data_IF_029895851911
#
_entry.id   IF_029895851911
#
_cell.length_a   1.000
_cell.length_b   1.000
_cell.length_c   1.000
_cell.angle_alpha   90.00
_cell.angle_beta   90.00
_cell.angle_gamma   90.00
#
_symmetry.space_group_name_H-M   'P 1'
#
loop_
_entity.id
_entity.type
_entity.pdbx_description
1 polymer ?
#
# COMPACT_ATOMS: atom_id res chain seq x y z
N UNK A 1 -17.98 -4.82 -7.71
CA UNK A 1 -18.66 -6.35 -8.16
C UNK A 1 -17.56 -7.38 -7.59
N UNK A 2 -18.38 -8.28 -6.45
CA UNK A 2 -17.70 -9.57 -5.92
C UNK A 2 -17.92 -10.39 -7.51
N UNK A 3 -16.66 -10.58 -7.69
CA UNK A 3 -16.34 -10.88 -9.31
C UNK A 3 -16.66 -13.32 -8.92
N UNK A 4 -16.42 -13.62 -7.79
CA UNK A 4 -16.71 -14.56 -7.18
C UNK A 4 -17.82 -15.30 -7.14
N UNK A 5 -19.03 -14.68 -7.04
CA UNK A 5 -20.74 -15.10 -6.97
C UNK A 5 -21.16 -16.01 -8.54
N UNK A 6 -21.68 -17.22 -8.10
CA UNK A 6 -21.91 -17.84 -9.03
C UNK A 6 -23.18 -17.58 -9.12
N UNK A 7 -23.43 -17.66 -10.59
CA UNK A 7 -24.63 -16.63 -11.39
C UNK A 7 -25.54 -18.16 -11.04
N UNK A 8 -25.39 -19.61 -11.06
CA UNK A 8 -25.74 -20.37 -11.32
C UNK A 8 -26.52 -21.10 -9.91
N UNK A 9 -25.51 -21.15 -8.93
CA UNK A 9 -25.68 -21.53 -7.86
C UNK A 9 -26.16 -20.07 -6.63
N UNK A 10 -27.40 -20.51 -6.17
CA UNK A 10 -27.95 -19.41 -4.74
C UNK A 10 -26.81 -19.66 -3.77
N UNK A 11 -26.06 -18.95 -2.83
CA UNK A 11 -25.93 -18.42 -1.81
C UNK A 11 -27.23 -18.98 -0.90
N UNK A 12 -26.43 -20.23 -0.41
CA UNK A 12 -27.65 -20.65 1.10
C UNK A 12 -27.07 -19.86 2.32
N UNK A 13 -27.53 -19.59 3.14
CA UNK A 13 -27.77 -19.04 4.64
C UNK A 13 -26.47 -19.77 5.26
N UNK A 14 -26.36 -21.54 5.18
CA UNK A 14 -25.56 -22.06 5.52
C UNK A 14 -23.96 -21.93 5.02
N UNK A 15 -24.37 -21.94 3.71
CA UNK A 15 -22.65 -21.55 3.42
C UNK A 15 -22.09 -20.20 3.52
N UNK A 16 -22.56 -19.24 3.77
CA UNK A 16 -22.12 -18.27 4.84
C UNK A 16 -21.64 -17.94 6.13
N UNK A 17 -22.50 -19.05 7.09
CA UNK A 17 -22.56 -19.43 8.16
C UNK A 17 -21.11 -20.68 8.49
N UNK A 18 -20.64 -21.71 7.18
CA UNK A 18 -19.69 -22.04 7.51
C UNK A 18 -18.34 -21.42 6.99
N UNK A 19 -18.24 -20.31 5.67
CA UNK A 19 -17.55 -19.34 5.77
C UNK A 19 -16.87 -18.66 6.81
N UNK A 20 -17.97 -18.42 7.39
CA UNK A 20 -17.80 -17.64 8.98
C UNK A 20 -16.80 -18.58 10.05
N UNK A 21 -17.00 -19.32 10.33
CA UNK A 21 -16.69 -20.26 10.89
C UNK A 21 -15.29 -20.86 10.49
N UNK A 22 -14.80 -21.08 9.44
CA UNK A 22 -13.81 -21.20 8.34
C UNK A 22 -12.57 -19.37 8.35
N UNK A 23 -13.41 -18.36 8.59
CA UNK A 23 -12.87 -16.73 8.96
C UNK A 23 -12.07 -16.93 10.29
N UNK A 24 -13.56 -17.57 11.48
CA UNK A 24 -12.76 -17.04 12.34
C UNK A 24 -11.76 -18.08 13.39
N UNK A 25 -11.60 -19.03 12.51
CA UNK A 25 -10.76 -20.28 12.69
C UNK A 25 -9.19 -19.89 11.84
N UNK A 26 -9.36 -19.27 10.68
CA UNK A 26 -8.15 -18.42 10.08
C UNK A 26 -7.47 -17.17 10.79
N UNK A 27 -8.45 -16.56 12.07
CA UNK A 27 -8.13 -15.07 12.79
C UNK A 27 -6.89 -15.37 13.21
N UNK A 28 -6.86 -15.95 13.91
CA UNK A 28 -5.23 -16.20 15.09
C UNK A 28 -4.32 -16.05 13.95
N UNK A 29 -4.12 -16.52 12.49
CA UNK A 29 -2.78 -16.30 11.83
C UNK A 29 -3.11 -15.42 10.74
N UNK A 30 -4.08 -14.01 11.36
CA UNK A 30 -3.84 -13.14 10.54
C UNK A 30 -3.91 -11.76 11.18
N UNK A 31 -3.87 -11.94 12.75
CA UNK A 31 -3.25 -10.91 13.11
C UNK A 31 -1.72 -11.14 13.76
N UNK A 32 -1.48 -9.95 13.10
CA UNK A 32 -0.01 -9.91 13.82
C UNK A 32 0.18 -10.15 15.56
N UNK A 33 1.48 -10.49 16.04
CA UNK A 33 1.62 -11.01 17.92
C UNK A 33 2.38 -9.68 18.19
N UNK A 34 2.41 -8.99 17.25
CA UNK A 34 3.32 -7.54 17.90
C UNK A 34 2.07 -6.47 18.25
N UNK A 35 1.88 -6.03 19.63
CA UNK A 35 1.39 -5.29 19.93
C UNK A 35 1.28 -3.74 19.47
N UNK A 36 2.22 -3.14 19.06
CA UNK A 36 2.05 -2.28 18.07
C UNK A 36 1.38 -2.25 16.23
N UNK A 37 1.48 -3.12 15.74
CA UNK A 37 0.96 -3.68 14.79
C UNK A 37 -0.97 -3.97 14.71
N UNK A 38 -1.18 -4.53 16.15
CA UNK A 38 -2.15 -4.65 16.65
C UNK A 38 -3.20 -3.24 17.39
N UNK A 39 -2.32 -2.38 17.69
CA UNK A 39 -2.38 -1.13 18.28
C UNK A 39 -3.90 -0.36 17.83
N UNK A 40 -5.20 -0.01 18.17
CA UNK A 40 -5.98 0.59 17.70
C UNK A 40 -5.37 2.34 17.29
N UNK A 41 -5.80 2.59 16.19
CA UNK A 41 -5.03 4.28 15.10
C UNK A 41 -6.48 4.54 14.90
N UNK A 42 -6.53 5.89 14.23
CA UNK A 42 -7.06 6.52 13.43
C UNK A 42 -6.35 6.72 12.43
N UNK A 43 -6.86 6.27 11.32
CA UNK A 43 -6.42 6.26 10.14
C UNK A 43 -7.33 6.98 9.37
N UNK A 44 -6.94 7.74 7.78
CA UNK A 44 -7.63 8.59 6.97
C UNK A 44 -7.82 7.59 5.73
N UNK A 45 -9.27 6.92 5.58
CA UNK A 45 -9.76 6.14 4.64
C UNK A 45 -9.63 6.39 3.80
N UNK A 46 -9.60 8.10 2.70
CA UNK A 46 -9.26 8.23 1.67
C UNK A 46 -8.63 9.62 1.13
N UNK A 47 -7.36 9.34 1.67
CA UNK A 47 -6.75 10.52 1.53
C UNK A 47 -5.82 10.53 0.20
N UNK A 48 -6.60 11.67 0.05
CA UNK A 48 -6.32 12.46 -1.71
C UNK A 48 -6.04 13.95 -1.23
N UNK A 49 -5.49 14.63 -2.45
CA UNK A 49 -5.07 16.25 -2.85
C UNK A 49 -6.13 16.90 -2.60
N UNK A 50 -7.51 16.74 -2.99
CA UNK A 50 -8.72 17.02 -2.83
C UNK A 50 -8.99 17.59 -1.20
N UNK A 51 -8.58 16.16 -0.79
CA UNK A 51 -9.25 16.37 0.98
C UNK A 51 -7.82 17.31 1.61
N UNK A 52 -7.09 17.51 1.09
CA UNK A 52 -6.19 18.84 1.47
C UNK A 52 -6.08 19.86 1.87
N UNK A 53 -6.14 20.66 2.41
CA UNK A 53 -6.19 22.01 2.07
C UNK A 53 -5.14 22.90 2.45
N UNK A 54 -4.26 23.73 1.75
CA UNK A 54 -3.19 24.15 2.04
C UNK A 54 -3.30 25.85 1.44
N UNK A 55 -2.31 26.62 2.63
CA UNK A 55 -2.23 27.73 2.61
C UNK A 55 -1.13 28.14 1.44
N UNK A 56 -2.28 29.53 0.32
CA UNK A 56 -1.31 29.27 -0.93
C UNK A 56 0.22 30.12 -0.68
N UNK A 57 0.31 31.23 0.30
CA UNK A 57 1.24 31.49 0.77
C UNK A 57 2.27 30.92 1.38
N UNK A 58 1.79 30.14 2.50
CA UNK A 58 2.65 29.82 3.36
C UNK A 58 3.00 27.69 2.90
N UNK A 59 2.47 27.40 1.75
CA UNK A 59 2.42 26.23 1.46
C UNK A 59 2.70 25.27 2.84
N UNK A 60 1.85 25.46 3.78
CA UNK A 60 1.38 25.05 4.91
C UNK A 60 -0.19 23.96 4.80
N UNK A 61 -0.37 22.89 5.34
CA UNK A 61 -1.64 22.03 5.17
C UNK A 61 -2.55 22.51 6.51
N UNK A 62 -3.16 23.84 5.97
CA UNK A 62 -4.56 23.75 7.00
C UNK A 62 -5.17 23.09 7.82
N UNK A 63 -5.96 22.25 6.90
CA UNK A 63 -7.08 21.15 6.95
C UNK A 63 -6.67 19.73 6.52
N UNK A 64 -7.42 18.77 7.12
CA UNK A 64 -7.84 17.40 6.27
C UNK A 64 -9.46 17.18 6.39
N UNK A 65 -10.17 17.06 5.34
CA UNK A 65 -11.69 16.88 5.28
C UNK A 65 -11.99 15.08 4.94
N UNK A 66 -13.54 15.28 5.15
CA UNK A 66 -13.19 13.60 4.37
C UNK A 66 -13.17 12.78 5.04
N UNK A 67 -13.20 13.10 6.79
CA UNK A 67 -13.16 11.83 7.60
C UNK A 67 -14.55 10.79 8.37
N UNK A 68 -15.37 11.15 6.78
CA UNK A 68 -16.79 10.45 7.32
C UNK A 68 -16.03 8.44 6.87
N UNK A 69 -16.92 7.80 7.61
CA UNK A 69 -16.58 6.21 7.27
C UNK A 69 -14.71 6.37 8.10
N UNK A 70 -14.19 6.93 8.91
CA UNK A 70 -13.35 6.60 9.61
C UNK A 70 -13.54 5.54 10.65
N UNK A 71 -12.76 5.31 10.72
CA UNK A 71 -12.84 3.90 12.20
C UNK A 71 -11.92 3.78 13.21
N UNK A 72 -11.61 3.96 14.35
CA UNK A 72 -10.12 2.79 15.43
C UNK A 72 -10.54 1.50 14.66
N UNK A 73 -9.22 1.28 14.30
CA UNK A 73 -9.06 -0.02 14.30
C UNK A 73 -7.78 -0.46 14.18
N UNK A 74 -7.09 -2.01 14.10
CA UNK A 74 -5.86 -1.96 14.37
C UNK A 74 -5.20 -1.25 13.42
N UNK A 75 -3.89 -0.86 13.40
CA UNK A 75 -2.96 -0.38 12.38
C UNK A 75 -2.55 -1.48 11.00
N UNK A 76 -2.59 -3.27 12.04
CA UNK A 76 -2.22 -3.82 10.52
C UNK A 76 -3.26 -4.18 9.61
N UNK A 77 -4.86 -3.67 10.16
CA UNK A 77 -5.82 -3.80 9.38
C UNK A 77 -6.20 -2.80 7.94
N UNK A 78 -5.74 -1.63 8.93
CA UNK A 78 -5.91 -0.07 8.00
C UNK A 78 -4.79 0.23 7.20
N UNK A 79 -3.39 0.01 7.30
CA UNK A 79 -2.57 0.66 6.96
C UNK A 79 -2.16 0.45 5.45
N UNK A 80 -2.05 1.19 4.96
CA UNK A 80 -2.08 1.46 3.74
C UNK A 80 -1.28 2.55 2.67
N UNK A 81 -0.79 2.74 1.61
CA UNK A 81 0.02 3.69 1.13
C UNK A 81 -1.64 4.51 0.55
N UNK A 82 -1.64 6.02 1.32
CA UNK A 82 -2.72 6.83 0.84
C UNK A 82 -2.67 7.28 -0.70
N UNK A 83 -4.08 7.50 -1.53
CA UNK A 83 -3.92 7.43 -2.69
C UNK A 83 -3.17 8.30 -3.22
N UNK A 84 -3.31 9.61 -2.44
CA UNK A 84 -2.11 11.01 -3.16
C UNK A 84 -0.67 10.34 -3.45
N UNK A 85 0.08 9.42 -3.05
CA UNK A 85 1.02 8.71 -2.83
C UNK A 85 1.41 7.75 -3.62
N UNK A 86 0.30 6.99 -3.91
CA UNK A 86 0.14 5.76 -4.79
C UNK A 86 0.32 5.45 -5.88
N UNK A 87 1.17 4.95 -6.62
CA UNK A 87 1.29 4.39 -7.88
C UNK A 87 0.47 3.43 -8.52
N UNK A 88 -0.34 3.43 -9.41
CA UNK A 88 -1.52 3.08 -9.98
C UNK A 88 -0.65 1.26 -10.53
N UNK A 89 0.11 1.50 -10.90
CA UNK A 89 1.15 0.14 -11.68
C UNK A 89 1.72 -0.89 -10.83
N UNK A 90 2.08 -1.70 -11.18
CA UNK A 90 3.22 -2.83 -10.25
C UNK A 90 4.39 -1.33 -9.64
N UNK A 91 4.61 -1.49 -8.35
CA UNK A 91 5.82 -0.96 -7.93
C UNK A 91 6.93 -1.47 -8.14
N UNK A 92 8.13 -1.14 -8.55
CA UNK A 92 9.11 -1.31 -8.81
C UNK A 92 9.72 -2.18 -6.85
N UNK A 93 10.04 -3.30 -7.03
CA UNK A 93 10.74 -3.94 -6.04
C UNK A 93 12.50 -3.17 -5.59
N UNK A 94 12.73 -2.83 -4.52
CA UNK A 94 13.86 -2.78 -3.74
C UNK A 94 14.01 -0.92 -3.75
N UNK A 95 14.89 -0.52 -3.66
CA UNK A 95 15.46 1.12 -3.67
C UNK A 95 15.39 1.60 -4.59
N UNK A 96 14.80 1.35 -5.80
CA UNK A 96 15.60 1.72 -7.37
C UNK A 96 14.16 2.84 -7.78
N UNK A 97 14.67 3.75 -7.91
CA UNK A 97 14.01 5.07 -8.40
C UNK A 97 14.21 5.11 -9.67
N UNK A 98 12.40 4.64 -10.25
CA UNK A 98 12.75 5.02 -11.91
C UNK A 98 12.86 5.95 -12.54
N UNK A 99 13.57 5.49 -13.53
CA UNK A 99 14.13 6.58 -14.42
C UNK A 99 13.55 6.32 -16.31
N UNK A 100 13.73 7.36 -17.18
CA UNK A 100 12.93 7.12 -18.12
C UNK A 100 13.39 5.86 -18.88
N UNK A 101 12.58 5.03 -20.04
CA UNK A 101 13.35 4.32 -21.17
C UNK A 101 14.30 4.94 -21.92
N UNK A 102 15.38 4.20 -22.65
CA UNK A 102 16.40 4.61 -23.31
C UNK A 102 15.85 4.93 -24.76
N UNK A 103 14.69 4.72 -25.11
CA UNK A 103 13.68 5.01 -26.48
C UNK A 103 12.72 6.15 -26.19
N UNK A 104 12.78 6.87 -24.71
CA UNK A 104 11.99 8.17 -24.35
C UNK A 104 11.87 9.00 -25.66
N UNK A 105 13.02 9.41 -26.48
CA UNK A 105 12.96 10.66 -26.94
C UNK A 105 12.20 10.31 -28.56
N UNK A 106 11.89 9.33 -29.01
CA UNK A 106 11.38 8.37 -29.94
C UNK A 106 10.11 8.19 -29.91
N UNK A 107 9.37 8.56 -28.56
CA UNK A 107 7.90 8.41 -28.33
C UNK A 107 7.29 9.27 -29.31
N UNK A 108 5.98 9.36 -28.97
CA UNK A 108 5.68 10.66 -29.33
C UNK A 108 5.16 11.26 -28.05
N UNK A 109 4.61 12.42 -28.28
CA UNK A 109 4.29 13.95 -26.83
C UNK A 109 3.33 13.10 -26.32
N UNK A 110 2.31 12.52 -26.86
CA UNK A 110 1.25 11.63 -25.54
C UNK A 110 2.23 10.28 -24.66
N UNK A 111 2.76 9.53 -25.55
CA UNK A 111 3.13 8.14 -24.75
C UNK A 111 4.93 9.08 -23.83
N UNK A 112 5.30 10.03 -24.06
CA UNK A 112 6.34 11.32 -23.24
C UNK A 112 5.72 11.37 -22.20
N UNK A 113 4.21 12.15 -22.06
CA UNK A 113 3.62 12.38 -20.70
C UNK A 113 2.97 11.71 -19.96
N UNK A 114 2.56 10.50 -20.40
CA UNK A 114 2.20 9.21 -19.97
C UNK A 114 3.57 8.51 -19.34
N UNK A 115 4.34 8.65 -20.11
CA UNK A 115 5.71 7.69 -19.09
C UNK A 115 6.15 8.77 -18.05
N UNK A 116 6.20 10.74 -18.32
CA UNK A 116 7.04 10.99 -17.13
C UNK A 116 5.64 10.65 -16.39
N UNK A 117 4.45 11.19 -16.34
CA UNK A 117 3.40 11.16 -15.19
C UNK A 117 3.52 9.54 -13.83
N UNK A 118 3.52 8.33 -15.11
CA UNK A 118 4.23 7.40 -14.35
C UNK A 118 5.25 7.27 -13.86
N UNK A 119 7.04 7.71 -13.75
CA UNK A 119 7.75 7.94 -13.42
C UNK A 119 7.65 9.03 -11.73
N UNK A 120 6.91 10.22 -12.20
CA UNK A 120 6.57 10.68 -11.13
C UNK A 120 5.88 10.15 -9.91
N UNK A 121 4.74 9.58 -10.31
CA UNK A 121 3.66 8.84 -9.37
C UNK A 121 4.74 7.51 -8.63
N UNK A 122 5.34 6.79 -9.47
CA UNK A 122 6.03 5.71 -8.95
C UNK A 122 7.53 6.46 -8.31
N UNK A 123 7.69 7.77 -8.62
CA UNK A 123 8.62 8.53 -7.75
C UNK A 123 8.13 8.79 -6.11
N UNK A 124 6.91 9.50 -6.60
CA UNK A 124 6.33 9.70 -4.94
C UNK A 124 5.84 8.96 -4.02
N UNK A 125 5.57 7.41 -4.95
CA UNK A 125 5.54 6.43 -4.25
C UNK A 125 6.56 5.68 -3.05
N UNK A 126 7.48 5.61 -3.93
CA UNK A 126 8.69 5.27 -3.25
C UNK A 126 9.67 6.71 -2.23
N UNK A 127 9.35 7.63 -2.76
CA UNK A 127 9.77 8.77 -1.36
C UNK A 127 8.69 8.59 -0.36
N UNK A 128 7.53 8.15 -0.40
CA UNK A 128 6.66 8.18 0.94
C UNK A 128 7.03 7.13 1.80
N UNK A 129 7.11 5.64 0.89
CA UNK A 129 8.23 4.48 1.18
C UNK A 129 9.35 4.83 2.31
N UNK A 130 10.31 5.45 2.11
CA UNK A 130 11.16 5.70 2.65
C UNK A 130 11.15 6.59 3.89
N UNK A 131 9.99 7.59 3.23
CA UNK A 131 9.69 8.42 4.37
C UNK A 131 8.96 7.46 5.93
N UNK A 132 8.13 6.41 5.69
CA UNK A 132 7.75 5.65 6.38
C UNK A 132 8.56 4.66 7.16
N UNK A 133 9.36 4.26 6.13
CA UNK A 133 10.80 3.45 7.06
C UNK A 133 11.48 4.06 7.84
N UNK A 134 11.79 5.63 7.40
CA UNK A 134 12.88 6.70 8.19
C UNK A 134 11.54 6.88 10.04
N UNK A 135 10.99 6.90 9.63
CA UNK A 135 10.10 8.05 10.80
C UNK A 135 8.71 7.29 11.15
N UNK A 136 8.17 6.10 10.86
CA UNK A 136 6.88 5.16 11.30
C UNK A 136 7.19 4.00 11.10
N UNK A 137 8.06 3.09 11.90
CA UNK A 137 8.11 1.83 12.21
C UNK A 137 7.31 1.06 12.11
N UNK A 138 6.67 0.75 12.54
CA UNK A 138 5.50 0.20 12.92
C UNK A 138 4.73 0.25 11.72
N UNK A 139 4.28 1.36 11.05
CA UNK A 139 3.37 1.18 9.91
C UNK A 139 3.94 0.20 8.37
N UNK A 140 5.57 0.77 8.78
CA UNK A 140 6.46 -0.01 7.56
C UNK A 140 6.03 -1.34 7.63
N UNK A 141 6.11 -2.03 8.78
CA UNK A 141 6.66 -3.44 9.36
C UNK A 141 4.78 -3.56 9.04
N UNK A 142 3.87 -3.36 9.10
CA UNK A 142 2.77 -3.94 8.38
C UNK A 142 2.19 -3.31 7.17
N UNK A 143 2.83 -2.75 6.50
CA UNK A 143 2.78 -2.59 5.21
C UNK A 143 3.18 -3.37 4.16
N UNK A 144 2.58 -3.51 3.52
CA UNK A 144 3.01 -4.64 1.89
C UNK A 144 4.38 -3.90 1.60
N UNK A 145 4.91 -2.47 1.91
CA UNK A 145 6.22 -2.14 1.43
C UNK A 145 7.49 -2.96 1.99
N UNK A 146 7.58 -3.69 3.24
CA UNK A 146 8.62 -4.09 3.90
C UNK A 146 8.91 -4.99 2.95
N UNK A 147 7.72 -6.10 2.69
CA UNK A 147 8.06 -7.75 1.80
C UNK A 147 8.84 -7.20 0.62
N UNK A 148 8.61 -6.13 -0.49
CA UNK A 148 9.11 -5.49 -1.37
C UNK A 148 10.61 -5.18 -1.45
N UNK A 149 11.15 -4.78 0.26
CA UNK A 149 12.24 -4.18 0.09
C UNK A 149 12.95 -4.93 1.26
N UNK A 150 13.63 -6.36 1.42
CA UNK A 150 14.49 -6.95 2.21
C UNK A 150 15.24 -5.79 2.78
N UNK A 151 15.72 -6.05 3.78
CA UNK A 151 16.91 -5.73 4.51
C UNK A 151 18.18 -5.85 3.76
N UNK A 152 19.33 -5.09 3.88
CA UNK A 152 20.44 -6.14 3.39
C UNK A 152 20.67 -7.73 4.02
N UNK A 153 20.06 -7.67 5.50
CA UNK A 153 20.70 -9.27 5.72
C UNK A 153 19.51 -9.85 5.43
N UNK A 154 18.54 -9.74 5.21
CA UNK A 154 17.57 -10.54 4.26
C UNK A 154 17.58 -10.75 3.15
N UNK A 155 18.06 -9.98 2.14
CA UNK A 155 18.81 -10.42 0.90
C UNK A 155 19.73 -10.90 1.05
N UNK A 156 20.46 -10.97 1.91
CA UNK A 156 21.42 -11.93 2.38
C UNK A 156 21.58 -13.29 2.65
N UNK A 157 20.51 -13.23 3.23
CA UNK A 157 19.75 -15.13 3.80
C UNK A 157 19.55 -15.37 2.63
N UNK A 158 18.38 -14.71 2.16
CA UNK A 158 17.59 -15.22 0.87
C UNK A 158 18.71 -16.01 -0.85
N UNK A 159 19.92 -15.06 -0.39
CA UNK A 159 20.66 -15.55 -1.71
C UNK A 159 21.64 -16.80 -1.17
N UNK A 160 21.59 -17.09 0.29
CA UNK A 160 22.32 -18.04 0.86
C UNK A 160 21.54 -19.70 0.79
N UNK A 161 20.06 -19.17 0.63
CA UNK A 161 19.04 -20.25 0.15
C UNK A 161 18.94 -20.82 -1.29
N UNK A 162 19.60 -20.23 -2.09
CA UNK A 162 19.59 -19.89 -3.65
C UNK A 162 20.78 -20.58 -4.07
N UNK A 163 22.20 -20.70 -3.15
CA UNK A 163 23.01 -21.54 -4.06
C UNK A 163 23.19 -23.16 -3.50
N UNK A 164 22.10 -23.83 -2.85
CA UNK A 164 21.83 -25.11 -2.82
C UNK A 164 21.75 -25.89 -3.51
N UNK A 165 21.88 -25.63 -4.49
CA UNK A 165 21.15 -26.99 -4.99
C UNK A 165 22.08 -27.30 -6.27
#
# INVERSE_FOLDING_TARGET
>A
MNYYVSLKDPELPDQALALLSKYLEATPYLVPSEPEAAANVLWHPDLHLDNIFVDPTTCKVTSIVDWQSTSIAPLFYQSCVPRMFRHGGPVREAWVVPSRPGNFNTLSMEEQTRVDQDLENGTIHKYYEAIVYRRAPYHWKVSGAAERHPTQTQANEARDWSLGE
#
